data_IF_028880941799
#
_entry.id   IF_028880941799
#
_cell.length_a   1.000
_cell.length_b   1.000
_cell.length_c   1.000
_cell.angle_alpha   90.00
_cell.angle_beta   90.00
_cell.angle_gamma   90.00
#
_symmetry.space_group_name_H-M   'P 1'
#
loop_
_entity.id
_entity.type
_entity.pdbx_description
1 polymer ?
#
# COMPACT_ATOMS: atom_id res chain seq x y z
N UNK A 1 -25.51 8.10 -43.29
CA UNK A 1 -24.36 8.18 -43.20
C UNK A 1 -24.04 8.69 -41.44
N UNK A 2 -24.77 9.94 -41.37
CA UNK A 2 -24.28 10.73 -39.79
C UNK A 2 -24.44 9.12 -38.03
N UNK A 3 -25.39 8.25 -38.61
CA UNK A 3 -25.36 6.95 -37.78
C UNK A 3 -24.38 6.27 -37.38
N UNK A 4 -23.75 6.13 -38.67
CA UNK A 4 -22.16 5.50 -38.68
C UNK A 4 -21.20 5.49 -37.95
N UNK A 5 -21.03 7.14 -38.52
CA UNK A 5 -20.06 7.97 -37.40
C UNK A 5 -20.07 8.47 -36.33
N UNK A 6 -21.25 8.14 -35.81
CA UNK A 6 -21.56 8.22 -34.48
C UNK A 6 -20.96 6.61 -33.75
N UNK A 7 -21.52 5.79 -34.14
CA UNK A 7 -21.17 4.42 -34.15
C UNK A 7 -19.78 4.55 -33.67
N UNK A 8 -19.05 4.60 -34.84
CA UNK A 8 -17.67 4.36 -34.91
C UNK A 8 -16.57 5.01 -34.09
N UNK A 9 -17.11 6.12 -33.22
CA UNK A 9 -17.37 7.13 -32.26
C UNK A 9 -17.11 6.60 -30.51
N UNK A 10 -18.34 5.81 -30.34
CA UNK A 10 -18.34 5.31 -29.85
C UNK A 10 -17.64 4.06 -29.13
N UNK A 11 -17.66 2.92 -30.42
CA UNK A 11 -16.73 1.76 -30.53
C UNK A 11 -15.46 2.41 -30.01
N UNK A 12 -14.73 3.31 -30.77
CA UNK A 12 -13.10 3.99 -30.49
C UNK A 12 -13.35 4.54 -28.62
N UNK A 13 -14.29 5.18 -28.73
CA UNK A 13 -14.54 5.26 -26.48
C UNK A 13 -14.50 4.12 -26.06
N UNK A 14 -15.50 3.08 -26.19
CA UNK A 14 -15.33 1.76 -25.79
C UNK A 14 -14.33 1.15 -25.34
N UNK A 15 -13.11 1.10 -26.43
CA UNK A 15 -11.86 0.47 -26.76
C UNK A 15 -10.59 1.42 -26.19
N UNK A 16 -11.10 2.53 -26.03
CA UNK A 16 -10.15 3.32 -24.97
C UNK A 16 -10.13 3.22 -23.68
N UNK A 17 -11.26 3.22 -23.22
CA UNK A 17 -11.66 2.65 -22.09
C UNK A 17 -11.34 1.45 -21.42
N UNK A 18 -11.58 0.20 -22.08
CA UNK A 18 -10.74 -1.23 -22.27
C UNK A 18 -9.44 -1.10 -22.07
N UNK A 19 -8.72 0.01 -22.64
CA UNK A 19 -7.31 -0.14 -22.65
C UNK A 19 -6.90 0.53 -21.14
N UNK A 20 -7.49 1.52 -21.18
CA UNK A 20 -7.32 1.92 -19.87
C UNK A 20 -7.87 1.75 -18.36
N UNK A 21 -8.43 0.51 -18.89
CA UNK A 21 -9.14 -0.29 -17.25
C UNK A 21 -8.03 -1.23 -17.67
N UNK A 22 -7.13 -1.72 -18.49
CA UNK A 22 -6.17 -2.83 -18.49
C UNK A 22 -5.18 -2.24 -17.65
N UNK A 23 -4.77 -1.21 -18.07
CA UNK A 23 -3.40 -0.13 -17.77
C UNK A 23 -3.51 -0.11 -15.73
N UNK A 24 -4.77 0.30 -15.91
CA UNK A 24 -4.89 0.84 -14.44
C UNK A 24 -4.72 -0.57 -13.50
N UNK A 25 -5.12 -1.87 -13.91
CA UNK A 25 -5.02 -3.07 -13.14
C UNK A 25 -3.55 -3.38 -13.08
N UNK A 26 -2.87 -3.21 -14.45
CA UNK A 26 -1.51 -3.15 -14.12
C UNK A 26 -0.46 -3.10 -13.18
N UNK A 27 -1.15 -1.42 -13.12
CA UNK A 27 -0.37 -0.66 -12.38
C UNK A 27 -1.12 -0.83 -10.38
N UNK A 28 -1.97 -0.90 -10.76
CA UNK A 28 -2.53 -1.53 -9.25
C UNK A 28 -1.95 -2.95 -8.88
N UNK A 29 -1.23 -4.05 -9.83
CA UNK A 29 -1.04 -4.95 -9.47
C UNK A 29 0.12 -5.07 -9.28
N UNK A 30 0.68 -3.88 -9.84
CA UNK A 30 2.73 -3.16 -9.79
C UNK A 30 2.22 -2.52 -8.02
N UNK A 31 2.23 -2.06 -7.72
CA UNK A 31 1.48 -1.07 -6.61
C UNK A 31 1.43 -1.67 -5.29
N UNK A 32 0.59 -3.13 -5.26
CA UNK A 32 0.14 -3.61 -4.38
C UNK A 32 1.39 -5.12 -4.25
N UNK A 33 1.95 -5.50 -4.75
CA UNK A 33 3.13 -5.71 -5.39
C UNK A 33 4.54 -5.52 -4.86
N UNK A 34 5.09 -4.11 -4.98
CA UNK A 34 5.96 -3.32 -4.10
C UNK A 34 5.61 -3.16 -2.76
N UNK A 35 4.09 -3.02 -2.70
CA UNK A 35 4.10 -2.16 -1.29
C UNK A 35 3.90 -3.84 0.14
N UNK A 36 3.75 -4.58 -0.70
CA UNK A 36 4.04 -6.17 0.17
C UNK A 36 5.88 -6.59 0.03
N UNK A 37 6.26 -5.95 -0.63
CA UNK A 37 7.63 -6.25 -0.75
C UNK A 37 8.57 -5.10 0.01
N UNK A 38 8.27 -4.09 0.31
CA UNK A 38 8.54 -2.81 1.53
C UNK A 38 7.84 -3.23 2.44
N UNK A 39 6.93 -3.43 2.87
CA UNK A 39 6.20 -4.04 3.97
C UNK A 39 7.12 -5.33 4.69
N UNK A 40 7.24 -5.96 4.03
CA UNK A 40 8.14 -7.41 4.60
C UNK A 40 9.53 -7.06 5.13
N UNK A 41 10.09 -6.37 3.98
CA UNK A 41 11.57 -5.97 4.28
C UNK A 41 11.42 -4.75 5.32
N UNK A 42 10.57 -3.83 5.81
CA UNK A 42 10.79 -3.27 7.08
C UNK A 42 10.42 -4.08 7.96
N UNK A 43 9.20 -4.69 8.16
CA UNK A 43 8.97 -5.97 9.19
C UNK A 43 9.96 -6.68 9.47
N UNK A 44 10.88 -6.94 8.23
CA UNK A 44 12.06 -7.86 9.12
C UNK A 44 13.24 -7.17 9.70
N UNK A 45 13.39 -5.57 9.48
CA UNK A 45 14.42 -4.44 9.94
C UNK A 45 13.95 -4.61 11.34
N UNK A 46 12.39 -4.01 11.35
CA UNK A 46 12.09 -3.76 12.95
C UNK A 46 11.85 -4.80 13.43
N UNK A 47 11.72 -6.20 12.93
CA UNK A 47 11.97 -7.19 13.48
C UNK A 47 13.50 -7.71 14.76
N UNK A 48 14.17 -7.10 14.09
CA UNK A 48 15.83 -6.63 14.85
C UNK A 48 15.78 -5.99 15.77
N UNK A 49 15.06 -5.07 16.05
CA UNK A 49 15.25 -3.89 17.05
C UNK A 49 14.03 -4.29 18.11
N UNK A 50 15.21 -4.04 19.57
CA UNK A 50 14.37 -4.10 20.76
C UNK A 50 13.03 -3.68 21.23
N UNK A 51 11.74 -4.65 21.78
CA UNK A 51 11.06 -4.71 21.38
C UNK A 51 10.34 -2.71 21.97
N UNK A 52 11.11 -2.41 23.06
CA UNK A 52 10.76 -1.13 23.91
C UNK A 52 11.42 -0.21 22.46
N UNK A 53 12.40 -0.24 21.87
CA UNK A 53 12.64 0.81 20.71
C UNK A 53 11.72 0.88 19.31
N UNK A 54 11.53 -0.38 19.24
CA UNK A 54 10.46 -0.66 17.94
C UNK A 54 9.31 0.30 18.29
N UNK A 55 8.04 0.01 19.43
CA UNK A 55 6.99 0.43 19.59
C UNK A 55 7.22 2.27 19.89
N UNK A 56 8.50 2.66 20.22
CA UNK A 56 8.22 3.86 20.16
C UNK A 56 9.03 4.54 18.65
N UNK A 57 9.41 3.62 18.04
CA UNK A 57 9.82 4.32 16.29
C UNK A 57 8.01 3.73 15.52
N UNK A 58 7.54 3.16 15.64
CA UNK A 58 5.90 2.85 15.29
C UNK A 58 4.99 3.52 15.52
N UNK A 59 5.04 4.50 17.06
CA UNK A 59 4.40 5.92 17.65
C UNK A 59 5.01 7.11 16.86
N UNK A 60 6.47 7.37 16.82
CA UNK A 60 6.92 8.20 15.93
C UNK A 60 6.51 8.28 14.42
N UNK A 61 6.82 6.82 13.62
CA UNK A 61 5.92 6.92 11.92
C UNK A 61 4.70 7.60 12.20
N UNK A 62 3.69 7.05 13.04
CA UNK A 62 2.71 7.27 13.52
C UNK A 62 2.31 9.07 13.55
N UNK A 63 3.28 9.73 14.35
CA UNK A 63 2.62 10.71 14.60
C UNK A 63 3.25 11.63 13.55
N UNK A 64 4.46 11.64 12.41
CA UNK A 64 5.17 11.91 11.38
C UNK A 64 3.83 11.84 10.12
N UNK A 65 3.16 10.80 9.88
CA UNK A 65 2.58 10.76 8.82
C UNK A 65 1.02 11.59 9.39
N UNK A 66 0.67 11.37 10.38
CA UNK A 66 -0.41 12.52 11.01
C UNK A 66 -0.33 14.07 10.34
N UNK A 67 1.27 14.14 11.03
CA UNK A 67 1.27 15.63 11.22
C UNK A 67 1.72 15.99 9.80
N UNK A 68 1.49 15.27 8.47
CA UNK A 68 1.93 15.11 7.40
C UNK A 68 0.72 15.19 6.31
N UNK A 69 -0.32 14.55 6.88
CA UNK A 69 -1.89 14.66 6.17
C UNK A 69 -2.65 16.42 6.20
N UNK A 70 -2.47 17.28 5.23
CA UNK A 70 -3.54 18.36 5.32
C UNK A 70 -4.74 18.06 5.25
N UNK A 71 -5.57 19.16 5.52
CA UNK A 71 -7.28 19.05 6.13
C UNK A 71 -7.78 18.79 4.72
N UNK A 72 -7.63 17.93 3.83
CA UNK A 72 -8.12 17.51 2.59
C UNK A 72 -8.59 15.77 3.51
N UNK A 73 -9.91 16.24 2.84
CA UNK A 73 -10.67 14.26 2.16
C UNK A 73 -9.81 12.98 2.06
N UNK A 74 -8.85 13.81 0.89
CA UNK A 74 -8.32 12.89 0.44
C UNK A 74 -6.39 12.34 2.01
N UNK A 75 -6.54 13.14 2.75
CA UNK A 75 -5.77 12.96 3.50
C UNK A 75 -5.97 12.08 4.74
N UNK A 76 -7.66 12.13 5.02
CA UNK A 76 -8.13 10.92 6.07
C UNK A 76 -7.93 9.82 5.66
N UNK A 77 -8.06 9.37 4.22
CA UNK A 77 -8.49 8.08 3.27
C UNK A 77 -6.39 7.44 3.63
N UNK A 78 -6.11 8.55 3.21
CA UNK A 78 -4.09 8.76 3.26
C UNK A 78 -4.00 8.11 4.73
N UNK A 79 -4.28 8.67 5.64
CA UNK A 79 -4.04 8.27 7.02
C UNK A 79 -4.64 7.18 7.64
N UNK A 80 -5.61 6.72 7.02
CA UNK A 80 -5.85 4.77 7.52
C UNK A 80 -5.65 4.28 7.17
N UNK A 81 -4.78 4.71 5.49
CA UNK A 81 -4.15 3.85 4.74
C UNK A 81 -2.90 3.46 5.52
N UNK A 82 -2.31 4.49 6.24
CA UNK A 82 -1.20 4.44 6.61
C UNK A 82 -1.02 3.79 8.16
N UNK A 83 -1.75 4.05 8.96
CA UNK A 83 -2.41 3.41 9.76
C UNK A 83 -2.27 1.72 9.87
N UNK A 84 -2.79 1.39 8.79
CA UNK A 84 -3.29 -0.09 8.38
C UNK A 84 -1.94 -0.57 8.01
N UNK A 85 -1.09 0.06 6.82
CA UNK A 85 0.01 -0.27 6.95
C UNK A 85 0.96 -0.64 8.02
N UNK A 86 1.04 0.75 8.59
CA UNK A 86 1.77 -0.02 10.19
C UNK A 86 1.78 -0.94 11.00
N UNK A 87 0.30 -1.27 10.81
CA UNK A 87 -0.07 -2.31 11.94
C UNK A 87 0.36 -3.49 11.17
N UNK A 88 0.10 -3.75 9.64
CA UNK A 88 0.59 -5.24 8.69
C UNK A 88 1.86 -4.94 8.93
N UNK A 89 3.04 -4.18 9.04
CA UNK A 89 4.48 -4.23 9.27
C UNK A 89 4.32 -4.56 10.37
N UNK A 90 4.23 -3.84 11.43
CA UNK A 90 4.20 -4.59 13.02
C UNK A 90 3.88 -6.06 13.41
N UNK A 91 2.37 -6.35 13.01
CA UNK A 91 2.34 -7.69 12.71
C UNK A 91 3.14 -9.06 12.05
N UNK A 92 3.37 -8.73 10.77
CA UNK A 92 4.54 -9.38 10.23
C UNK A 92 5.65 -9.24 10.86
N UNK A 93 6.70 -8.29 11.58
CA UNK A 93 7.48 -7.77 12.48
C UNK A 93 7.48 -8.99 13.58
N UNK A 94 6.95 -8.75 14.71
CA UNK A 94 6.00 -9.94 15.25
C UNK A 94 6.14 -11.57 14.91
N UNK A 95 5.56 -11.49 14.20
CA UNK A 95 5.98 -13.41 13.17
C UNK A 95 7.27 -13.61 12.90
N UNK A 96 7.88 -12.87 12.37
CA UNK A 96 9.35 -13.23 11.82
C UNK A 96 10.69 -13.39 12.89
N UNK A 97 9.82 -12.79 14.15
CA UNK A 97 10.70 -12.75 15.26
C UNK A 97 10.57 -14.07 15.91
N UNK A 98 9.35 -14.36 16.00
CA UNK A 98 8.95 -15.99 16.47
C UNK A 98 9.36 -17.30 15.77
N UNK A 99 9.47 -17.05 14.57
CA UNK A 99 9.87 -18.02 13.36
C UNK A 99 11.57 -17.76 13.59
N UNK A 100 12.31 -16.81 14.03
CA UNK A 100 14.03 -16.99 14.18
C UNK A 100 14.08 -17.03 15.57
N UNK A 101 12.83 -16.76 16.64
CA UNK A 101 13.60 -17.92 18.01
C UNK A 101 13.09 -19.30 17.59
N UNK A 102 12.15 -20.02 16.92
CA UNK A 102 11.70 -21.22 16.58
C UNK A 102 13.19 -22.28 15.66
N UNK A 103 13.96 -21.34 15.17
CA UNK A 103 14.99 -21.86 14.62
C UNK A 103 16.28 -22.16 15.14
N UNK A 104 16.56 -21.17 16.37
CA UNK A 104 17.77 -21.55 17.18
C UNK A 104 17.10 -22.55 18.64
N UNK A 105 16.47 -23.23 18.92
CA UNK A 105 16.19 -24.10 19.52
C UNK A 105 16.19 -25.88 19.08
#
# INVERSE_FOLDING_TARGET
>A
MWWRRRRSRLDALAARVEELEYRLGRVAVRQVASETLFSTATAFVAGAIPENLRRRLFHELRNCAHASASDEVIALELEERFDRLLDDIQMMAEVSRLGNVSERQ
#
